data_IF_495979608853
#
_entry.id   IF_495979608853
#
_cell.length_a   1.000
_cell.length_b   1.000
_cell.length_c   1.000
_cell.angle_alpha   90.00
_cell.angle_beta   90.00
_cell.angle_gamma   90.00
#
_symmetry.space_group_name_H-M   'P 1'
#
loop_
_entity.id
_entity.type
_entity.pdbx_description
1 polymer ?
#
# COMPACT_ATOMS: atom_id res chain seq x y z
N UNK A 1 17.15 -10.40 5.96
CA UNK A 1 15.87 -10.33 7.40
C UNK A 1 14.68 -10.33 7.37
N UNK A 2 14.19 -8.90 6.68
CA UNK A 2 13.15 -8.79 6.54
C UNK A 2 11.74 -9.70 5.61
N UNK A 3 12.93 -9.89 4.46
CA UNK A 3 12.45 -11.25 3.59
C UNK A 3 11.39 -12.63 4.54
N UNK A 4 12.28 -13.00 5.39
CA UNK A 4 12.33 -13.81 5.86
C UNK A 4 11.55 -13.85 7.11
N UNK A 5 11.48 -12.73 7.75
CA UNK A 5 10.55 -12.46 9.04
C UNK A 5 8.91 -11.94 8.41
N UNK A 6 9.27 -11.26 7.36
CA UNK A 6 7.30 -11.22 6.96
C UNK A 6 6.47 -12.65 6.81
N UNK A 7 5.08 -11.79 7.85
CA UNK A 7 4.29 -13.20 7.79
C UNK A 7 3.25 -13.13 6.36
N UNK A 8 3.61 -12.02 5.59
CA UNK A 8 2.57 -11.74 4.73
C UNK A 8 3.38 -12.18 3.52
N UNK A 9 4.65 -12.60 3.59
CA UNK A 9 5.87 -12.45 2.25
C UNK A 9 5.25 -11.66 1.18
N UNK A 10 5.81 -10.23 1.55
CA UNK A 10 5.02 -9.03 0.84
C UNK A 10 6.66 -8.32 0.42
N UNK A 11 7.86 -9.25 1.02
CA UNK A 11 9.27 -8.52 0.32
C UNK A 11 9.45 -9.25 -0.64
N UNK A 12 10.07 -8.51 -1.60
CA UNK A 12 10.50 -9.15 -2.96
C UNK A 12 12.21 -8.50 -2.88
N UNK A 13 12.90 -9.49 -4.10
CA UNK A 13 14.66 -9.13 -3.88
C UNK A 13 14.47 -8.92 -5.44
N UNK A 14 15.54 -7.70 -5.66
CA UNK A 14 15.90 -7.35 -7.23
C UNK A 14 17.25 -8.30 -7.85
N UNK A 15 16.79 -9.36 -8.45
CA UNK A 15 18.22 -9.86 -9.06
C UNK A 15 18.69 -9.66 -10.10
N UNK A 16 18.09 -8.13 -11.12
CA UNK A 16 18.33 -7.90 -12.44
C UNK A 16 18.52 -6.33 -12.46
N UNK A 17 19.31 -6.32 -13.21
CA UNK A 17 19.06 -4.81 -13.75
C UNK A 17 17.80 -4.26 -14.21
N UNK A 18 17.37 -3.52 -14.21
CA UNK A 18 16.37 -3.09 -14.75
C UNK A 18 16.04 -1.75 -15.36
N UNK A 19 15.64 -1.88 -17.12
CA UNK A 19 15.90 -0.91 -17.73
C UNK A 19 14.90 -0.05 -18.04
N UNK A 20 13.64 -0.67 -17.83
CA UNK A 20 12.70 -0.22 -17.63
C UNK A 20 12.08 0.54 -16.20
N UNK A 21 12.64 1.93 -16.32
CA UNK A 21 12.56 2.46 -14.33
C UNK A 21 11.48 3.45 -14.84
N UNK A 22 10.54 3.60 -13.57
CA UNK A 22 10.14 5.19 -13.07
C UNK A 22 10.88 5.87 -12.44
N UNK A 23 11.53 6.87 -13.50
CA UNK A 23 12.20 8.01 -13.33
C UNK A 23 11.95 8.80 -11.35
N UNK A 24 10.70 8.97 -11.18
CA UNK A 24 10.28 9.03 -9.41
C UNK A 24 10.25 7.44 -8.26
N UNK A 25 10.51 6.94 -9.22
CA UNK A 25 10.67 5.55 -8.04
C UNK A 25 11.48 4.67 -8.67
N UNK A 26 13.15 4.97 -8.39
CA UNK A 26 13.72 4.38 -9.09
C UNK A 26 14.32 2.77 -8.56
N UNK A 27 14.29 2.16 -9.18
CA UNK A 27 14.83 0.51 -8.43
C UNK A 27 16.10 -0.24 -8.85
N UNK A 28 16.93 -0.83 -7.63
CA UNK A 28 17.99 -1.03 -8.08
C UNK A 28 18.06 -2.70 -7.70
N UNK A 29 19.19 -3.03 -8.68
CA UNK A 29 19.36 -4.52 -8.33
C UNK A 29 20.76 -4.76 -6.87
N UNK A 30 19.82 -6.18 -5.97
CA UNK A 30 20.66 -6.53 -5.29
C UNK A 30 20.35 -5.67 -3.51
N UNK A 31 18.74 -4.66 -4.35
CA UNK A 31 17.69 -4.32 -3.07
C UNK A 31 16.34 -5.36 -2.75
N UNK A 32 16.03 -5.22 -1.33
CA UNK A 32 14.53 -5.61 -1.21
C UNK A 32 13.70 -4.44 -1.03
N UNK A 33 12.70 -5.12 -1.82
CA UNK A 33 11.52 -4.02 -2.05
C UNK A 33 10.03 -4.51 -1.72
N UNK A 34 9.19 -3.53 -1.39
CA UNK A 34 7.93 -3.73 -1.03
C UNK A 34 7.17 -2.66 -1.60
N UNK A 35 5.59 -2.50 -0.75
CA UNK A 35 4.79 -1.89 -1.33
C UNK A 35 5.41 -0.24 -0.57
N UNK A 36 5.57 0.58 -0.76
CA UNK A 36 5.81 1.77 0.03
C UNK A 36 4.53 2.62 0.05
N UNK A 37 3.14 2.25 -0.32
CA UNK A 37 2.12 3.46 -0.44
C UNK A 37 2.35 4.44 -1.29
N UNK A 38 3.09 4.14 -2.04
CA UNK A 38 3.82 5.26 -3.48
C UNK A 38 3.69 6.36 -2.28
N UNK A 39 4.82 6.53 -1.44
CA UNK A 39 5.87 7.49 -1.35
C UNK A 39 6.02 8.68 -1.97
N UNK A 40 6.89 8.37 -3.27
CA UNK A 40 6.79 9.36 -4.01
C UNK A 40 6.06 9.81 -4.62
N UNK A 41 4.76 9.46 -5.11
CA UNK A 41 3.52 9.83 -5.70
C UNK A 41 3.16 11.42 -4.63
N UNK A 42 2.93 10.37 -3.50
CA UNK A 42 2.25 11.49 -2.19
C UNK A 42 3.27 12.75 -2.11
N UNK A 43 4.54 12.45 -1.94
CA UNK A 43 5.49 13.77 -2.03
C UNK A 43 5.60 14.65 -2.96
N UNK A 44 4.85 14.09 -3.64
CA UNK A 44 5.35 15.10 -5.26
C UNK A 44 3.32 15.88 -5.08
N UNK A 45 2.79 15.66 -3.94
CA UNK A 45 1.66 16.63 -4.29
C UNK A 45 0.64 15.52 -4.39
N UNK A 46 0.39 14.32 -4.57
CA UNK A 46 -1.12 13.93 -4.78
C UNK A 46 -1.54 13.03 -3.75
N UNK A 47 -3.09 12.86 -3.77
CA UNK A 47 -3.79 12.58 -3.15
C UNK A 47 -4.03 11.11 -3.36
N UNK A 48 -3.50 10.54 -4.03
CA UNK A 48 -4.59 8.82 -4.16
C UNK A 48 -2.70 8.08 -4.89
N UNK A 49 -3.02 6.99 -4.31
CA UNK A 49 -1.84 5.75 -4.66
C UNK A 49 -2.01 5.68 -5.99
N UNK A 50 -1.42 4.75 -6.67
CA UNK A 50 -1.31 4.18 -7.92
C UNK A 50 -2.32 3.32 -8.07
N UNK A 51 -2.47 2.07 -7.31
CA UNK A 51 -3.41 0.97 -7.45
C UNK A 51 -4.78 1.79 -7.10
N UNK A 52 -5.05 2.59 -6.31
CA UNK A 52 -6.38 3.03 -6.10
C UNK A 52 -6.88 4.09 -7.21
N UNK A 53 -5.90 4.52 -7.73
CA UNK A 53 -6.45 4.90 -9.22
C UNK A 53 -6.39 4.03 -10.17
N UNK A 54 -6.41 3.26 -10.74
CA UNK A 54 -6.17 2.08 -11.31
C UNK A 54 -7.57 1.42 -11.09
N UNK A 55 -7.90 0.87 -9.64
CA UNK A 55 -9.14 0.70 -9.65
C UNK A 55 -9.96 1.65 -9.86
N UNK A 56 -9.86 2.65 -9.69
CA UNK A 56 -11.12 3.80 -10.30
C UNK A 56 -11.43 3.99 -11.29
N UNK A 57 -10.27 3.59 -12.08
CA UNK A 57 -10.50 3.99 -13.17
C UNK A 57 -11.08 2.70 -13.88
N UNK A 58 -10.92 1.46 -13.00
CA UNK A 58 -11.16 0.26 -13.88
C UNK A 58 -13.16 0.07 -13.52
N UNK A 59 -13.18 1.11 -12.43
CA UNK A 59 -14.53 0.91 -11.75
C UNK A 59 -15.19 0.28 -11.00
N UNK A 60 -14.61 -0.57 -9.91
CA UNK A 60 -14.42 -1.07 -8.85
C UNK A 60 -15.07 -0.71 -7.73
N UNK A 61 -14.16 0.62 -7.36
CA UNK A 61 -14.22 1.42 -6.60
C UNK A 61 -13.56 0.90 -5.05
N UNK A 62 -12.72 -0.34 -5.13
CA UNK A 62 -12.47 -1.31 -4.32
C UNK A 62 -10.91 -0.99 -3.43
N UNK A 63 -10.76 0.41 -3.61
CA UNK A 63 -9.19 0.44 -2.62
C UNK A 63 -9.43 2.09 -3.05
N UNK A 64 -9.41 2.42 -1.27
CA UNK A 64 -9.40 4.10 -0.62
C UNK A 64 -8.22 3.84 0.02
N UNK A 65 -7.24 5.08 -0.37
CA UNK A 65 -6.72 5.69 0.28
C UNK A 65 -6.71 6.97 1.35
N UNK A 66 -5.99 7.74 2.00
CA UNK A 66 -6.08 8.42 3.19
C UNK A 66 -5.23 8.40 4.39
N UNK A 67 -5.17 9.53 4.98
CA UNK A 67 -4.88 9.76 6.08
C UNK A 67 -5.65 9.07 7.29
N UNK A 68 -4.94 8.41 8.01
CA UNK A 68 -6.24 7.31 9.16
C UNK A 68 -6.28 9.03 10.20
N UNK A 69 -5.51 9.51 10.73
CA UNK A 69 -5.40 10.68 11.58
C UNK A 69 -6.82 11.91 11.24
N UNK A 70 -7.07 11.88 9.93
CA UNK A 70 -7.93 13.05 9.21
C UNK A 70 -9.57 12.81 9.32
N UNK A 71 -10.47 13.00 10.38
CA UNK A 71 -11.24 12.65 10.49
C UNK A 71 -12.61 12.63 9.36
N UNK A 72 -11.92 13.82 8.71
CA UNK A 72 -12.94 13.88 7.23
C UNK A 72 -12.30 13.29 5.81
N UNK A 73 -11.12 12.38 6.03
CA UNK A 73 -10.61 11.90 4.77
C UNK A 73 -11.46 10.31 4.34
N UNK A 74 -11.66 9.86 3.22
CA UNK A 74 -12.49 9.11 2.72
C UNK A 74 -11.62 7.82 3.88
N UNK A 75 -11.23 7.26 3.55
CA UNK A 75 -10.11 6.00 4.48
C UNK A 75 -11.41 6.02 6.18
N UNK A 76 -11.32 7.33 6.77
CA UNK A 76 -11.36 7.11 7.89
C UNK A 76 -12.98 7.09 7.94
N UNK A 77 -13.82 7.15 7.17
CA UNK A 77 -15.31 7.40 7.06
C UNK A 77 -15.64 5.55 6.45
N UNK A 78 -14.54 5.25 5.62
CA UNK A 78 -14.84 4.27 5.08
C UNK A 78 -14.85 2.65 6.23
N UNK A 79 -13.52 3.19 6.83
CA UNK A 79 -13.28 2.16 8.24
C UNK A 79 -14.56 2.39 9.02
N UNK A 80 -15.03 3.16 9.66
CA UNK A 80 -15.86 4.03 10.57
C UNK A 80 -17.35 3.14 10.13
N UNK A 81 -17.64 3.08 8.61
CA UNK A 81 -18.82 2.30 8.11
C UNK A 81 -18.80 0.90 8.05
N UNK A 82 -17.75 0.42 7.32
CA UNK A 82 -17.78 -1.24 6.77
C UNK A 82 -16.99 -2.02 8.04
N UNK A 83 -16.56 -1.37 9.53
CA UNK A 83 -15.34 -2.00 10.12
C UNK A 83 -14.63 -2.88 9.85
N UNK A 84 -13.37 -2.59 8.97
CA UNK A 84 -12.68 -3.49 8.40
C UNK A 84 -11.72 -4.42 9.35
N UNK A 85 -11.29 -5.30 8.97
CA UNK A 85 -9.99 -5.96 9.81
C UNK A 85 -8.38 -6.01 9.24
N UNK A 86 -7.88 -6.15 9.99
CA UNK A 86 -6.14 -6.12 9.47
C UNK A 86 -6.40 -8.12 9.35
N UNK A 87 -4.99 -8.32 8.35
CA UNK A 87 -5.31 -9.61 8.41
C UNK A 87 -4.15 -9.87 9.54
N UNK A 88 -4.03 -11.17 9.81
CA UNK A 88 -3.20 -11.63 10.72
C UNK A 88 -3.37 -10.95 11.99
N UNK A 89 -4.90 -10.64 12.27
CA UNK A 89 -4.98 -9.67 13.56
C UNK A 89 -4.20 -10.64 15.02
N UNK A 90 -4.09 -11.71 14.91
CA UNK A 90 -3.44 -12.40 16.37
C UNK A 90 -1.97 -12.19 16.36
N UNK A 91 -1.02 -11.55 15.55
CA UNK A 91 0.03 -11.00 15.65
C UNK A 91 0.19 -9.73 16.14
N UNK A 92 -0.95 -8.94 16.16
CA UNK A 92 -0.95 -7.42 16.99
C UNK A 92 0.21 -6.49 16.01
N UNK A 93 0.54 -6.68 14.65
CA UNK A 93 1.70 -6.04 13.86
C UNK A 93 1.20 -3.97 13.66
N UNK A 94 -0.19 -4.15 14.15
CA UNK A 94 -0.58 -2.81 13.70
C UNK A 94 -0.70 -2.58 12.56
N UNK A 95 -0.60 -2.93 11.55
CA UNK A 95 -0.82 -2.86 10.21
C UNK A 95 -1.43 -1.33 9.36
N UNK A 96 -1.45 -0.60 8.50
CA UNK A 96 -2.14 0.18 8.01
C UNK A 96 -3.02 -0.06 6.77
N UNK A 97 -3.11 -1.29 6.67
CA UNK A 97 -3.59 -1.58 5.46
C UNK A 97 -5.22 -2.48 5.84
N UNK A 98 -5.94 -2.47 5.86
CA UNK A 98 -7.45 -3.11 5.88
C UNK A 98 -8.44 -3.27 5.42
N UNK A 99 -8.69 -4.56 5.36
CA UNK A 99 -9.83 -5.22 4.58
C UNK A 99 -11.23 -5.60 5.28
N UNK A 100 -12.38 -5.41 4.22
CA UNK A 100 -13.39 -5.54 4.66
C UNK A 100 -14.18 -6.48 4.00
N UNK A 101 -15.03 -7.15 4.79
CA UNK A 101 -15.84 -8.51 4.13
C UNK A 101 -14.77 -9.77 3.89
N UNK A 102 -14.28 -10.16 4.72
CA UNK A 102 -12.68 -11.12 4.39
C UNK A 102 -13.05 -11.84 6.21
#
# INVERSE_FOLDING_TARGET
YCMMACPFKARSFVHETLTTQNTNAPRGKGCVESCNLCVNKIDYGSDTTACEDACTKAGHNAITFGDLKDSNSKVRLAIESNSPRRLRDDLNLKQKVFYSNI
#
